data_IF_408245605310
#
_entry.id   IF_408245605310
#
_cell.length_a   1.000
_cell.length_b   1.000
_cell.length_c   1.000
_cell.angle_alpha   90.00
_cell.angle_beta   90.00
_cell.angle_gamma   90.00
#
_symmetry.space_group_name_H-M   'P 1'
#
loop_
_entity.id
_entity.type
_entity.pdbx_description
1 polymer ?
#
# COMPACT_ATOMS: atom_id res chain seq x y z
N UNK A 1 12.63 23.60 5.18
CA UNK A 1 11.77 22.52 4.54
C UNK A 1 11.82 21.93 2.90
N UNK A 2 12.68 22.16 2.60
CA UNK A 2 12.56 21.83 1.32
C UNK A 2 13.12 20.73 0.46
N UNK A 3 14.26 20.23 1.66
CA UNK A 3 14.53 18.76 2.01
C UNK A 3 13.57 17.37 1.98
N UNK A 4 12.69 17.66 2.69
CA UNK A 4 11.87 17.00 3.10
C UNK A 4 10.57 16.57 2.22
N UNK A 5 10.51 17.06 1.47
CA UNK A 5 9.51 17.44 0.10
C UNK A 5 10.41 16.74 -1.05
N UNK A 6 11.40 17.24 -1.09
CA UNK A 6 12.10 16.52 -2.34
C UNK A 6 12.78 14.68 -2.14
N UNK A 7 12.26 14.63 -0.77
CA UNK A 7 13.00 13.23 -0.33
C UNK A 7 11.93 12.67 -0.28
N UNK A 8 10.59 12.68 0.17
CA UNK A 8 9.44 12.07 -0.40
C UNK A 8 8.98 11.58 -1.54
N UNK A 9 8.94 13.01 -2.49
CA UNK A 9 8.70 13.07 -3.92
C UNK A 9 9.60 11.69 -4.64
N UNK A 10 11.08 11.92 -3.89
CA UNK A 10 12.27 10.93 -4.23
C UNK A 10 11.49 9.18 -4.28
N UNK A 11 11.77 9.12 -2.86
CA UNK A 11 10.93 8.04 -2.60
C UNK A 11 9.18 7.39 -2.91
N UNK A 12 8.44 8.80 -3.60
CA UNK A 12 6.91 8.14 -4.37
C UNK A 12 7.98 7.38 -5.42
N UNK A 13 8.51 8.35 -6.33
CA UNK A 13 9.54 7.66 -7.78
C UNK A 13 9.83 6.51 -7.80
N UNK A 14 10.42 6.22 -6.74
CA UNK A 14 11.58 4.48 -6.32
C UNK A 14 10.12 3.45 -6.13
N UNK A 15 9.54 3.68 -5.22
CA UNK A 15 8.56 2.66 -4.76
C UNK A 15 7.87 2.48 -5.73
N UNK A 16 6.93 3.52 -6.83
CA UNK A 16 6.55 3.50 -7.86
C UNK A 16 5.22 1.96 -7.48
N UNK A 17 4.55 2.68 -6.80
CA UNK A 17 3.01 1.32 -6.10
C UNK A 17 2.22 1.16 -7.47
N UNK A 18 1.88 1.82 -7.89
CA UNK A 18 0.93 1.65 -8.70
C UNK A 18 1.10 0.72 -9.59
N UNK A 19 2.30 1.28 -10.21
CA UNK A 19 3.45 0.74 -11.62
C UNK A 19 3.37 -0.75 -11.29
N UNK A 20 4.02 -0.94 -9.93
CA UNK A 20 4.52 -2.48 -9.34
C UNK A 20 3.21 -3.28 -9.46
N UNK A 21 2.12 -2.69 -9.06
CA UNK A 21 0.65 -3.39 -8.95
C UNK A 21 -0.07 -3.68 -9.86
N UNK A 22 0.18 -2.95 -11.01
CA UNK A 22 -0.35 -2.95 -12.80
C UNK A 22 0.36 -3.93 -13.22
N UNK A 23 1.86 -4.12 -13.04
CA UNK A 23 2.77 -5.28 -13.57
C UNK A 23 2.30 -6.52 -12.77
N UNK A 24 1.62 -6.65 -11.74
CA UNK A 24 1.22 -8.01 -10.89
C UNK A 24 0.27 -8.15 -11.93
N UNK A 25 -0.82 -7.25 -12.60
CA UNK A 25 -2.62 -7.13 -12.70
C UNK A 25 -3.15 -7.16 -12.16
N UNK A 26 -2.60 -6.10 -11.18
CA UNK A 26 -3.20 -5.54 -9.69
C UNK A 26 -3.48 -4.23 -10.39
N UNK A 27 -5.14 -3.98 -10.39
CA UNK A 27 -5.77 -2.80 -11.04
C UNK A 27 -6.28 -2.05 -10.34
N UNK A 28 -7.32 -1.11 -9.95
CA UNK A 28 -8.21 -0.63 -9.25
C UNK A 28 -9.53 -0.70 -10.34
N UNK A 29 -10.32 -1.49 -9.86
CA UNK A 29 -11.79 -1.42 -10.55
C UNK A 29 -12.85 -1.61 -9.45
N UNK A 30 -13.86 -1.06 -9.73
CA UNK A 30 -15.32 -1.25 -8.62
C UNK A 30 -15.20 -2.39 -8.09
N UNK A 31 -15.19 -3.55 -8.81
CA UNK A 31 -15.35 -5.04 -8.47
C UNK A 31 -14.32 -5.89 -7.89
N UNK A 32 -12.70 -5.57 -8.38
CA UNK A 32 -11.78 -6.07 -7.83
C UNK A 32 -11.31 -6.52 -6.69
N UNK A 33 -11.84 -7.59 -6.19
CA UNK A 33 -10.68 -7.81 -4.79
C UNK A 33 -9.56 -8.46 -5.48
N UNK A 34 -8.51 -8.67 -4.14
CA UNK A 34 -7.23 -8.89 -4.28
C UNK A 34 -7.16 -9.22 -2.54
N UNK A 35 -5.95 -10.56 -2.79
CA UNK A 35 -5.38 -11.06 -1.69
C UNK A 35 -4.46 -10.73 -0.75
N UNK A 36 -4.32 -10.42 0.59
CA UNK A 36 -3.17 -10.00 1.26
C UNK A 36 -2.15 -10.77 0.43
N UNK A 37 -1.71 -11.70 0.21
CA UNK A 37 -0.95 -11.89 -0.53
C UNK A 37 -0.39 -11.66 -1.89
N UNK A 38 -1.52 -11.49 -2.37
CA UNK A 38 -1.78 -10.51 -4.20
C UNK A 38 -0.28 -9.18 -4.20
N UNK A 39 -1.39 -8.86 -3.36
CA UNK A 39 -0.38 -7.09 -2.95
C UNK A 39 0.64 -6.91 -2.38
N UNK A 40 0.68 -7.90 -1.15
CA UNK A 40 2.17 -7.77 -0.77
C UNK A 40 3.10 -7.91 -1.96
N UNK A 41 3.21 -9.53 -2.44
CA UNK A 41 4.00 -10.07 -3.33
C UNK A 41 4.43 -9.25 -4.48
N UNK A 42 3.15 -8.13 -4.76
CA UNK A 42 3.40 -6.85 -5.80
C UNK A 42 4.67 -5.62 -5.01
N UNK A 43 5.00 -5.90 -4.13
CA UNK A 43 5.01 -4.74 -3.79
C UNK A 43 6.59 -5.27 -2.64
N UNK A 44 7.20 -4.23 -2.41
CA UNK A 44 8.08 -4.01 -1.77
C UNK A 44 8.41 -4.86 -0.21
N UNK A 45 9.63 -5.62 0.34
CA UNK A 45 8.80 -6.34 1.80
C UNK A 45 8.56 -6.16 2.32
N UNK A 46 8.86 -4.79 2.50
CA UNK A 46 8.41 -3.75 4.00
C UNK A 46 6.83 -3.41 3.86
N UNK A 47 6.28 -3.71 2.83
CA UNK A 47 4.48 -2.61 2.54
C UNK A 47 3.85 -3.16 3.56
N UNK A 48 3.08 -2.58 3.98
CA UNK A 48 1.92 -2.63 4.94
C UNK A 48 0.67 -2.22 4.56
N UNK A 49 -0.42 -3.31 4.65
CA UNK A 49 -1.63 -2.52 3.73
C UNK A 49 -2.67 -2.44 4.55
N UNK A 50 -3.02 -0.78 4.20
CA UNK A 50 -4.13 -0.22 5.60
C UNK A 50 -5.50 -0.24 4.69
N UNK A 51 -6.37 -1.08 5.23
CA UNK A 51 -8.37 -1.32 4.62
C UNK A 51 -8.82 -0.11 5.79
N UNK A 52 -9.81 0.05 4.78
CA UNK A 52 -10.98 0.93 5.95
C UNK A 52 -12.19 -0.50 5.62
N UNK A 53 -13.26 -0.64 6.57
CA UNK A 53 -14.41 -0.52 6.17
C UNK A 53 -15.58 -0.37 5.67
N UNK A 54 -16.08 -0.62 4.53
CA UNK A 54 -17.69 0.36 4.14
C UNK A 54 -18.09 -0.74 3.72
N UNK A 55 -19.60 -0.37 4.26
CA UNK A 55 -20.71 -1.28 3.88
C UNK A 55 -20.43 -2.76 3.64
N UNK A 56 -19.59 -3.36 4.93
CA UNK A 56 -19.22 -4.81 5.32
C UNK A 56 -17.97 -5.40 4.12
N UNK A 57 -17.59 -4.23 3.42
CA UNK A 57 -16.30 -4.75 2.63
C UNK A 57 -15.22 -3.95 3.16
N UNK A 58 -14.10 -4.73 2.92
CA UNK A 58 -12.55 -3.98 3.17
C UNK A 58 -12.07 -3.56 2.13
N UNK A 59 -11.89 -1.95 2.10
CA UNK A 59 -11.55 -1.42 0.88
C UNK A 59 -9.37 -0.71 1.30
N UNK A 60 -8.57 -1.31 0.17
CA UNK A 60 -7.29 -0.93 0.37
C UNK A 60 -7.97 1.00 0.24
N UNK A 61 -7.13 1.27 1.60
CA UNK A 61 -7.14 2.75 1.36
C UNK A 61 -5.92 3.56 1.42
N UNK A 62 -4.56 2.22 1.91
CA UNK A 62 -3.27 2.96 1.73
C UNK A 62 -2.47 1.69 1.95
N UNK A 63 -0.90 2.12 1.55
CA UNK A 63 -0.03 1.43 1.64
C UNK A 63 1.09 1.54 2.44
N UNK A 64 1.99 1.37 3.37
CA UNK A 64 2.33 2.36 3.94
C UNK A 64 3.62 1.43 3.99
N UNK A 65 5.16 2.45 4.04
CA UNK A 65 6.58 1.32 4.17
C UNK A 65 6.95 2.45 5.17
N UNK A 66 8.05 1.22 5.56
CA UNK A 66 8.78 2.37 6.48
C UNK A 66 10.37 2.81 5.72
N UNK A 67 11.05 3.24 6.21
CA UNK A 67 12.18 4.13 5.52
C UNK A 67 12.82 4.84 6.12
N UNK A 68 14.48 4.13 5.74
CA UNK A 68 15.41 5.23 7.04
C UNK A 68 15.49 6.69 6.18
N UNK A 69 16.35 7.51 6.79
CA UNK A 69 16.58 8.55 5.89
C UNK A 69 17.68 8.33 4.90
N UNK A 70 18.32 7.35 5.00
CA UNK A 70 19.14 6.77 3.63
C UNK A 70 18.53 5.69 2.85
N UNK A 71 17.17 6.10 2.72
CA UNK A 71 16.47 5.33 1.83
C UNK A 71 16.21 4.03 1.75
N UNK A 72 16.84 3.40 2.55
CA UNK A 72 16.84 1.83 3.02
C UNK A 72 15.09 1.61 2.87
N UNK A 73 15.08 0.86 2.72
CA UNK A 73 13.24 -0.36 3.10
C UNK A 73 13.63 -1.08 4.22
N UNK A 74 14.97 -1.43 4.58
CA UNK A 74 15.03 -2.66 5.71
C UNK A 74 14.96 -2.01 7.17
N UNK A 75 13.83 -1.36 7.02
CA UNK A 75 13.39 -1.16 8.52
C UNK A 75 12.31 -2.09 8.92
N UNK A 76 11.81 -2.11 10.06
CA UNK A 76 10.69 -2.82 10.44
C UNK A 76 9.50 -1.80 11.07
N UNK A 77 8.13 -1.82 10.69
CA UNK A 77 7.51 -1.48 11.26
C UNK A 77 6.40 -2.19 12.29
N UNK A 78 6.66 -1.47 13.60
CA UNK A 78 5.64 -2.21 14.18
C UNK A 78 4.26 -1.88 13.75
N UNK A 79 3.60 -3.08 13.67
CA UNK A 79 2.56 -3.01 13.17
C UNK A 79 1.17 -3.19 14.17
N UNK A 80 1.57 -3.55 14.99
CA UNK A 80 0.31 -3.76 17.02
C UNK A 80 -0.23 -2.38 16.70
N UNK A 81 0.22 -0.96 16.24
CA UNK A 81 -0.55 0.28 16.58
C UNK A 81 -1.39 0.78 15.77
N UNK A 82 -1.50 0.06 14.38
CA UNK A 82 -2.14 0.49 13.01
C UNK A 82 -3.28 -0.45 13.31
N UNK A 83 -4.70 0.84 13.49
CA UNK A 83 -5.81 0.52 14.04
C UNK A 83 -6.41 -0.03 12.75
N UNK A 84 -5.78 0.02 11.48
CA UNK A 84 -6.97 0.07 9.87
C UNK A 84 -5.94 -0.75 9.20
N UNK A 85 -5.17 -2.11 9.71
CA UNK A 85 -4.74 -2.59 9.08
C UNK A 85 -5.54 -4.00 8.19
N UNK A 86 -5.16 -4.14 7.31
CA UNK A 86 -5.52 -4.91 6.38
C UNK A 86 -5.80 -6.12 7.15
N UNK A 87 -7.09 -6.95 7.58
CA UNK A 87 -6.84 -8.48 7.95
C UNK A 87 -8.05 -9.73 7.72
N UNK A 88 -8.78 -9.01 6.55
CA UNK A 88 -10.03 -9.42 5.35
C UNK A 88 -8.73 -10.39 4.48
N UNK A 89 -9.41 -11.75 4.00
CA UNK A 89 -8.92 -12.12 3.10
C UNK A 89 -9.22 -12.14 1.28
N UNK A 90 -10.40 -10.90 1.36
CA UNK A 90 -10.41 -10.34 0.44
C UNK A 90 -10.39 -8.50 0.38
N UNK A 91 -9.72 -8.16 -0.44
CA UNK A 91 -9.43 -6.57 -0.19
C UNK A 91 -9.87 -6.09 -1.38
N UNK A 92 -10.71 -4.70 -1.33
CA UNK A 92 -10.89 -4.16 -2.45
C UNK A 92 -10.31 -3.23 -3.02
N UNK A 93 -10.03 -3.18 -4.10
CA UNK A 93 -9.05 -2.27 -4.55
C UNK A 93 -9.68 -1.32 -5.79
N UNK A 94 -10.93 -0.25 -4.79
CA UNK A 94 -11.69 0.15 -6.23
C UNK A 94 -10.87 1.74 -6.72
N UNK A 95 -11.06 2.03 -7.47
CA UNK A 95 -11.34 3.17 -8.18
C UNK A 95 -12.37 4.48 -7.65
N UNK A 96 -11.54 5.78 -7.61
CA UNK A 96 -12.50 6.68 -7.26
C UNK A 96 -13.86 6.93 -7.83
N UNK A 97 -14.24 6.77 -9.27
CA UNK A 97 -15.40 6.75 -9.76
C UNK A 97 -16.14 5.62 -9.48
N UNK A 98 -15.98 4.58 -8.39
CA UNK A 98 -16.95 3.89 -7.84
C UNK A 98 -16.97 4.63 -6.29
#
# INVERSE_FOLDING_TARGET
MHKYFAFSIGLYKDLNVLGKLNSAGITPKCTSTYTIIQLTAALPSNAVLLCQKLQGKDYLIGIQFCVKLNLSLTCQMDTSTIKNLCTAPNIYFADKKC
#
